data_IF_767827564307
#
_entry.id   IF_767827564307
#
_cell.length_a   1.000
_cell.length_b   1.000
_cell.length_c   1.000
_cell.angle_alpha   90.00
_cell.angle_beta   90.00
_cell.angle_gamma   90.00
#
_symmetry.space_group_name_H-M   'P 1'
#
loop_
_entity.id
_entity.type
_entity.pdbx_description
1 polymer ?
#
# COMPACT_ATOMS: atom_id res chain seq x y z
N UNK A 1 -14.73 18.35 -2.24
CA UNK A 1 -13.76 17.46 -3.39
C UNK A 1 -14.05 16.14 -2.94
N UNK A 2 -14.63 15.29 -3.65
CA UNK A 2 -15.07 13.73 -3.72
C UNK A 2 -13.65 13.46 -3.48
N UNK A 3 -13.47 12.55 -2.79
CA UNK A 3 -12.38 11.33 -2.85
C UNK A 3 -12.90 9.91 -3.28
N UNK A 4 -11.99 9.48 -3.89
CA UNK A 4 -12.53 8.13 -4.64
C UNK A 4 -11.44 7.38 -4.77
N UNK A 5 -11.46 6.20 -4.91
CA UNK A 5 -9.78 5.36 -5.16
C UNK A 5 -10.62 3.84 -6.08
N UNK A 6 -9.41 3.64 -6.70
CA UNK A 6 -10.23 2.04 -7.48
C UNK A 6 -8.64 1.08 -7.95
N UNK A 7 -8.79 0.57 -8.94
CA UNK A 7 -7.48 -0.30 -8.80
C UNK A 7 -7.45 -0.59 -10.39
N UNK A 8 -6.50 -0.31 -11.68
CA UNK A 8 -6.19 -1.49 -12.71
C UNK A 8 -6.29 -3.12 -12.05
N UNK A 9 -7.32 -4.10 -11.73
CA UNK A 9 -7.43 -5.29 -11.48
C UNK A 9 -7.07 -6.07 -12.73
N UNK A 10 -5.75 -6.71 -11.98
CA UNK A 10 -5.54 -7.45 -13.55
C UNK A 10 -5.30 -8.67 -12.99
N UNK A 11 -5.06 -9.64 -14.09
CA UNK A 11 -4.49 -11.44 -14.04
C UNK A 11 -3.93 -11.76 -15.16
N UNK A 12 -2.81 -12.80 -15.02
CA UNK A 12 -2.35 -13.65 -15.93
C UNK A 12 -3.35 -14.71 -16.61
N UNK A 13 -3.78 -14.67 -17.50
CA UNK A 13 -4.30 -15.64 -18.31
C UNK A 13 -4.01 -17.30 -18.15
N UNK A 14 -4.71 -18.15 -18.01
CA UNK A 14 -4.45 -20.15 -18.59
C UNK A 14 -2.98 -19.47 -19.68
N UNK A 15 -3.25 -18.59 -20.52
CA UNK A 15 -2.06 -18.48 -21.73
C UNK A 15 -0.81 -17.82 -21.10
N UNK A 16 -0.95 -17.34 -19.77
CA UNK A 16 0.42 -16.57 -19.65
C UNK A 16 0.05 -15.19 -19.69
N UNK A 17 -1.04 -15.11 -21.09
CA UNK A 17 -1.32 -13.37 -21.67
C UNK A 17 -1.66 -12.62 -20.14
N UNK A 18 -1.70 -11.25 -20.23
CA UNK A 18 -2.22 -9.81 -19.74
C UNK A 18 -2.92 -9.85 -19.35
N UNK A 19 -3.87 -10.03 -18.71
CA UNK A 19 -5.35 -9.01 -18.47
C UNK A 19 -6.10 -7.93 -17.33
N UNK A 20 -7.04 -7.41 -17.83
CA UNK A 20 -7.12 -6.59 -16.63
C UNK A 20 -8.62 -6.54 -17.00
N UNK A 21 -9.53 -6.40 -15.81
CA UNK A 21 -11.30 -5.59 -15.30
C UNK A 21 -11.13 -4.82 -15.87
N UNK A 22 -12.57 -4.83 -16.65
CA UNK A 22 -13.35 -3.29 -16.39
C UNK A 22 -14.86 -3.83 -16.43
N UNK A 23 -15.49 -2.69 -16.17
CA UNK A 23 -16.70 -3.31 -15.63
C UNK A 23 -18.20 -2.00 -16.07
N UNK A 24 -19.21 -3.17 -16.36
CA UNK A 24 -20.10 -1.77 -16.91
C UNK A 24 -21.25 -1.55 -16.36
N UNK A 25 -21.58 -0.42 -16.32
CA UNK A 25 -22.20 0.29 -15.00
C UNK A 25 -23.69 0.97 -15.72
N UNK A 26 -24.67 0.26 -15.41
CA UNK A 26 -25.82 0.47 -16.38
C UNK A 26 -26.49 1.83 -16.04
N UNK A 27 -26.43 2.51 -14.98
CA UNK A 27 -26.87 3.81 -14.12
C UNK A 27 -26.40 4.60 -15.56
N UNK A 28 -24.99 4.44 -16.15
CA UNK A 28 -24.07 5.35 -17.21
C UNK A 28 -24.25 5.07 -18.10
N UNK A 29 -24.81 3.57 -18.50
CA UNK A 29 -24.25 2.71 -19.56
C UNK A 29 -22.75 3.41 -20.27
N UNK A 30 -21.92 3.00 -19.01
CA UNK A 30 -20.52 2.88 -19.48
C UNK A 30 -19.71 1.96 -19.27
N UNK A 31 -18.20 1.97 -19.66
CA UNK A 31 -17.40 0.91 -19.23
C UNK A 31 -16.33 1.56 -18.92
N UNK A 32 -16.28 1.20 -17.78
CA UNK A 32 -14.85 2.30 -16.70
C UNK A 32 -14.14 0.67 -15.84
N UNK A 33 -13.11 1.61 -15.40
CA UNK A 33 -12.29 0.53 -14.37
C UNK A 33 -12.86 1.13 -13.08
N UNK A 34 -13.01 -0.34 -12.68
CA UNK A 34 -13.65 -0.68 -10.87
C UNK A 34 -12.55 0.26 -10.04
N UNK A 35 -13.81 1.48 -8.97
CA UNK A 35 -13.42 2.61 -8.57
C UNK A 35 -14.84 3.10 -7.64
N UNK A 36 -14.87 3.85 -6.54
CA UNK A 36 -16.06 4.29 -5.26
C UNK A 36 -15.38 4.90 -4.87
N UNK A 37 -16.36 5.99 -3.91
CA UNK A 37 -16.16 7.03 -3.12
C UNK A 37 -15.28 6.60 -2.09
N UNK A 38 -14.49 6.98 -1.52
CA UNK A 38 -13.62 6.71 0.01
C UNK A 38 -14.87 7.29 1.19
N UNK A 39 -15.36 5.94 2.03
CA UNK A 39 -15.97 6.37 3.24
C UNK A 39 -15.72 7.64 4.08
N UNK A 40 -15.95 8.02 5.20
CA UNK A 40 -15.63 8.51 6.31
C UNK A 40 -14.75 7.85 7.24
N UNK A 41 -13.58 8.36 7.48
CA UNK A 41 -12.53 7.22 8.33
C UNK A 41 -11.62 6.31 7.52
N UNK A 42 -11.79 6.11 6.23
CA UNK A 42 -11.48 5.14 5.52
C UNK A 42 -10.09 6.06 4.89
N UNK A 43 -9.29 5.00 4.65
CA UNK A 43 -7.97 5.43 3.72
C UNK A 43 -7.92 4.93 2.09
N UNK A 44 -7.52 5.74 0.98
CA UNK A 44 -8.10 5.76 0.00
C UNK A 44 -7.47 4.27 -0.54
N UNK A 45 -6.97 4.04 -0.10
CA UNK A 45 -5.80 2.47 -0.19
C UNK A 45 -6.66 1.34 0.28
N UNK A 46 -7.78 1.48 1.68
CA UNK A 46 -8.79 0.19 2.14
C UNK A 46 -9.99 0.73 1.07
N UNK A 47 -10.58 1.67 0.94
CA UNK A 47 -11.49 2.12 -0.30
C UNK A 47 -11.42 1.29 -1.51
N UNK A 48 -10.03 1.47 -2.26
CA UNK A 48 -9.67 0.82 -3.57
C UNK A 48 -10.03 -0.75 -3.20
N UNK A 49 -9.29 -1.49 -2.41
CA UNK A 49 -9.85 -2.53 -2.02
C UNK A 49 -10.98 -3.14 -1.93
N UNK A 50 -11.64 -2.63 -0.85
CA UNK A 50 -13.13 -2.69 -0.52
C UNK A 50 -14.10 -2.69 -1.93
N UNK A 51 -13.73 -1.54 -2.96
CA UNK A 51 -14.71 -1.15 -4.00
C UNK A 51 -14.17 -2.00 -4.72
N UNK A 52 -12.97 -2.66 -5.13
CA UNK A 52 -12.71 -3.88 -5.99
C UNK A 52 -13.75 -4.83 -5.98
N UNK A 53 -12.87 -5.22 -4.57
CA UNK A 53 -14.54 -6.56 -4.21
C UNK A 53 -16.02 -6.34 -4.01
N UNK A 54 -16.44 -5.20 -3.86
CA UNK A 54 -17.93 -4.81 -3.97
C UNK A 54 -17.93 -4.67 -5.79
N UNK A 55 -17.41 -4.16 -7.01
CA UNK A 55 -18.13 -4.15 -7.69
C UNK A 55 -17.14 -5.08 -9.11
N UNK A 56 -16.60 -5.86 -8.66
CA UNK A 56 -15.59 -6.83 -9.42
C UNK A 56 -16.30 -8.48 -8.60
N UNK A 57 -16.22 -9.01 -7.47
CA UNK A 57 -16.19 -10.04 -7.00
C UNK A 57 -14.80 -10.90 -6.57
N UNK A 58 -14.03 -9.93 -7.06
CA UNK A 58 -12.44 -10.43 -6.29
C UNK A 58 -11.69 -9.94 -5.60
N UNK A 59 -11.08 -11.23 -4.72
CA UNK A 59 -9.97 -10.41 -3.83
C UNK A 59 -8.62 -10.22 -4.53
N UNK A 60 -7.78 -8.80 -4.01
CA UNK A 60 -6.79 -8.26 -4.79
C UNK A 60 -5.63 -8.18 -4.06
N UNK A 61 -4.20 -8.26 -4.30
CA UNK A 61 -3.17 -7.73 -3.73
C UNK A 61 -2.74 -6.48 -4.68
N UNK A 62 -2.95 -5.32 -3.64
CA UNK A 62 -2.54 -4.01 -4.41
C UNK A 62 -0.60 -3.95 -4.69
N UNK A 63 -0.51 -3.65 -5.50
CA UNK A 63 0.69 -2.69 -6.23
C UNK A 63 0.64 -1.46 -6.04
N UNK A 64 1.81 -0.77 -6.72
CA UNK A 64 1.52 0.50 -7.10
C UNK A 64 1.10 1.51 -7.25
N UNK A 65 1.01 2.75 -6.23
CA UNK A 65 -0.30 3.96 -6.71
C UNK A 65 0.05 4.32 -8.52
N UNK A 66 -0.62 3.83 -9.34
CA UNK A 66 -0.26 3.97 -10.84
C UNK A 66 -0.74 6.00 -10.99
N UNK A 67 -1.39 6.19 -10.80
CA UNK A 67 -2.03 7.94 -10.95
C UNK A 67 -3.06 8.18 -10.03
N UNK A 68 -3.54 9.57 -10.60
CA UNK A 68 -4.68 10.04 -10.01
C UNK A 68 -5.20 10.89 -10.93
N UNK A 69 -6.44 10.46 -11.10
CA UNK A 69 -7.71 11.72 -12.10
C UNK A 69 -8.16 12.52 -11.73
N UNK A 70 -8.43 13.76 -11.74
CA UNK A 70 -9.71 14.37 -11.41
C UNK A 70 -10.00 15.73 -12.46
N UNK A 71 -11.32 15.22 -12.48
CA UNK A 71 -12.84 15.23 -12.88
C UNK A 71 -14.08 15.86 -12.09
N UNK A 72 -15.10 16.44 -13.27
CA UNK A 72 -16.45 17.53 -12.14
C UNK A 72 -17.52 16.23 -12.59
N UNK A 73 -17.93 15.99 -11.18
CA UNK A 73 -19.14 14.99 -10.78
C UNK A 73 -20.31 15.85 -10.72
N UNK A 74 -21.30 16.08 -11.42
CA UNK A 74 -22.15 17.15 -11.16
C UNK A 74 -22.00 18.54 -10.46
N UNK A 75 -20.93 18.90 -11.26
CA UNK A 75 -20.79 20.13 -10.50
C UNK A 75 -19.37 20.44 -9.63
N UNK A 76 -19.35 19.04 -9.10
CA UNK A 76 -18.26 19.31 -7.69
C UNK A 76 -17.04 18.43 -8.32
N UNK A 77 -16.02 18.88 -7.92
CA UNK A 77 -14.52 18.31 -8.52
C UNK A 77 -14.39 16.93 -7.30
N UNK A 78 -14.39 15.92 -8.20
CA UNK A 78 -13.93 14.29 -7.74
C UNK A 78 -12.61 14.03 -8.15
N UNK A 79 -12.17 13.34 -7.50
CA UNK A 79 -10.33 12.44 -7.60
C UNK A 79 -10.60 11.47 -6.90
N UNK A 80 -10.02 10.79 -7.77
CA UNK A 80 -9.82 9.83 -7.90
C UNK A 80 -8.14 8.93 -8.25
N UNK A 81 -7.92 8.27 -7.20
CA UNK A 81 -6.26 7.75 -7.29
C UNK A 81 -6.43 6.25 -7.16
N UNK A 82 -5.38 5.70 -8.36
CA UNK A 82 -5.62 4.11 -8.81
C UNK A 82 -4.59 3.83 -8.15
N UNK A 83 -4.80 2.20 -8.18
CA UNK A 83 -3.82 1.50 -7.92
C UNK A 83 -3.40 -0.02 -8.94
N UNK A 84 -2.48 -0.30 -9.19
CA UNK A 84 -2.57 -1.45 -9.90
C UNK A 84 -2.66 -2.43 -8.78
N UNK A 85 -3.67 -3.79 -9.01
CA UNK A 85 -4.19 -4.75 -8.50
C UNK A 85 -4.03 -6.08 -8.82
N UNK A 86 -3.74 -7.11 -8.42
CA UNK A 86 -3.69 -8.67 -8.83
C UNK A 86 -4.65 -9.03 -8.43
N UNK A 87 -5.54 -9.93 -9.11
CA UNK A 87 -6.89 -10.41 -8.87
C UNK A 87 -6.07 -12.03 -8.24
N UNK A 88 -6.63 -12.22 -7.06
CA UNK A 88 -6.30 -13.63 -6.48
C UNK A 88 -7.84 -14.76 -6.79
N UNK A 89 -8.68 -14.40 -5.63
CA UNK A 89 -9.56 -15.38 -5.55
C UNK A 89 -11.23 -14.59 -5.95
N UNK A 90 -11.75 -15.09 -6.28
CA UNK A 90 -13.29 -14.84 -7.00
C UNK A 90 -14.11 -15.44 -5.79
N UNK A 91 -14.83 -14.21 -4.72
CA UNK A 91 -15.23 -14.61 -3.26
C UNK A 91 -17.14 -14.07 -3.79
N UNK A 92 -17.15 -13.47 -4.71
CA UNK A 92 -18.71 -13.28 -5.24
C UNK A 92 -18.83 -12.28 -6.27
N UNK A 93 -20.51 -11.99 -6.43
CA UNK A 93 -20.25 -11.19 -7.39
C UNK A 93 -20.99 -9.71 -7.18
N UNK A 94 -20.99 -9.01 -7.99
CA UNK A 94 -20.79 -7.28 -8.06
C UNK A 94 -22.23 -7.27 -7.75
N UNK A 95 -23.10 -6.18 -7.19
CA UNK A 95 -24.39 -6.01 -7.15
C UNK A 95 -24.59 -5.24 -8.67
N UNK A 96 -26.00 -6.39 -9.29
CA UNK A 96 -25.38 -6.00 -10.98
C UNK A 96 -26.62 -4.71 -11.34
N UNK A 97 -27.12 -3.99 -9.99
CA UNK A 97 -28.24 -1.93 -9.84
C UNK A 97 -26.80 -1.48 -10.23
N UNK A 98 -25.23 -1.93 -9.85
CA UNK A 98 -24.24 -1.26 -9.79
C UNK A 98 -23.41 -1.34 -10.97
N UNK A 99 -23.16 -2.81 -11.07
CA UNK A 99 -22.32 -3.27 -12.37
C UNK A 99 -23.02 -4.71 -12.49
N UNK A 100 -23.40 -4.76 -13.65
CA UNK A 100 -24.10 -5.81 -14.73
C UNK A 100 -23.03 -6.72 -15.09
N UNK A 101 -21.62 -6.33 -15.86
CA UNK A 101 -21.07 -6.87 -16.43
C UNK A 101 -19.58 -6.74 -15.62
N UNK A 102 -18.73 -7.94 -15.91
CA UNK A 102 -17.23 -7.51 -15.58
C UNK A 102 -16.71 -8.35 -16.76
N UNK A 103 -15.76 -7.69 -17.41
CA UNK A 103 -14.56 -8.21 -18.42
C UNK A 103 -13.52 -8.48 -18.74
N UNK A 104 -12.74 -9.79 -18.24
CA UNK A 104 -11.19 -9.49 -18.61
C UNK A 104 -10.70 -9.77 -19.45
N UNK A 105 -10.44 -8.56 -20.26
CA UNK A 105 -9.57 -8.34 -21.71
C UNK A 105 -8.07 -8.09 -21.34
N UNK A 106 -7.37 -8.59 -22.90
CA UNK A 106 -6.09 -7.90 -23.18
C UNK A 106 -6.22 -6.09 -22.95
N UNK A 107 -4.98 -5.68 -22.18
CA UNK A 107 -5.05 -4.20 -22.08
C UNK A 107 -5.30 -3.65 -23.88
N UNK A 108 -4.98 -3.80 -24.31
CA UNK A 108 -5.02 -3.08 -25.54
C UNK A 108 -6.94 -3.22 -26.16
N UNK A 109 -7.04 -4.47 -25.89
CA UNK A 109 -8.71 -4.42 -26.33
C UNK A 109 -9.65 -3.73 -25.00
N UNK A 110 -9.28 -3.64 -23.91
CA UNK A 110 -9.97 -2.98 -22.63
C UNK A 110 -9.90 -1.35 -22.91
N UNK A 111 -8.81 -0.70 -23.13
CA UNK A 111 -8.51 0.90 -23.91
C UNK A 111 -9.65 0.82 -24.97
N UNK A 112 -9.55 -0.01 -25.99
CA UNK A 112 -10.56 0.06 -26.76
C UNK A 112 -12.14 0.09 -26.50
N UNK A 113 -12.57 -0.31 -25.54
CA UNK A 113 -14.08 -0.36 -25.07
C UNK A 113 -14.03 0.34 -23.46
N UNK A 114 -13.03 0.53 -23.58
CA UNK A 114 -13.40 1.97 -21.87
C UNK A 114 -13.84 3.11 -22.71
N UNK A 115 -15.22 3.21 -21.84
CA UNK A 115 -15.65 5.07 -22.15
C UNK A 115 -14.49 6.08 -21.75
N UNK A 116 -14.09 5.99 -21.18
CA UNK A 116 -13.36 7.51 -20.33
C UNK A 116 -12.02 7.19 -20.97
N UNK A 117 -11.55 8.39 -21.25
CA UNK A 117 -10.10 8.93 -21.94
C UNK A 117 -8.81 8.84 -20.89
N UNK A 118 -9.53 9.24 -19.72
CA UNK A 118 -8.48 9.17 -18.34
C UNK A 118 -8.49 7.88 -17.63
N UNK A 119 -9.31 6.99 -17.77
CA UNK A 119 -9.25 6.14 -17.68
C UNK A 119 -8.26 4.85 -18.36
N UNK A 120 -8.35 5.07 -19.76
CA UNK A 120 -7.26 4.80 -20.73
C UNK A 120 -5.75 5.25 -20.43
N UNK A 121 -5.64 6.54 -20.03
CA UNK A 121 -4.84 6.99 -19.26
C UNK A 121 -3.88 5.82 -18.26
N UNK A 122 -5.03 5.81 -17.11
CA UNK A 122 -4.32 5.07 -16.13
C UNK A 122 -4.00 3.52 -16.90
N UNK A 123 -4.58 3.19 -17.59
CA UNK A 123 -3.95 1.64 -18.27
C UNK A 123 -2.81 1.82 -18.73
N UNK A 124 -2.40 3.19 -19.80
CA UNK A 124 -1.26 3.26 -19.93
C UNK A 124 -0.31 3.49 -18.58
N UNK A 125 -0.52 3.84 -17.77
CA UNK A 125 0.62 3.96 -16.72
C UNK A 125 0.56 3.01 -16.01
N UNK A 126 -0.26 1.87 -15.74
CA UNK A 126 -0.65 0.79 -14.96
C UNK A 126 0.99 -0.14 -16.17
N UNK A 127 0.96 -0.04 -17.20
CA UNK A 127 1.74 -1.10 -18.71
C UNK A 127 3.15 -0.40 -18.38
N UNK A 128 3.46 1.12 -18.25
CA UNK A 128 4.41 1.35 -17.80
C UNK A 128 4.95 1.04 -16.48
N UNK A 129 4.62 0.43 -15.52
CA UNK A 129 4.80 0.58 -14.25
C UNK A 129 4.59 -1.51 -13.84
N UNK A 130 4.44 -1.81 -15.24
CA UNK A 130 4.32 -3.07 -14.86
C UNK A 130 3.55 -4.27 -14.01
N UNK A 131 3.13 -5.19 -14.01
CA UNK A 131 2.30 -6.24 -13.27
C UNK A 131 3.52 -6.86 -12.51
N UNK A 132 3.50 -7.54 -11.12
CA UNK A 132 4.35 -8.73 -10.77
C UNK A 132 5.42 -8.20 -9.63
N UNK A 133 4.88 -7.26 -8.82
CA UNK A 133 5.65 -6.58 -8.25
C UNK A 133 5.06 -7.12 -6.78
N UNK A 134 6.20 -6.95 -5.92
CA UNK A 134 5.98 -7.26 -3.78
C UNK A 134 6.10 -6.06 -3.45
N UNK A 135 5.88 -6.03 -2.18
CA UNK A 135 6.17 -4.98 -1.30
C UNK A 135 6.96 -5.06 -0.35
N UNK A 136 7.93 -4.28 -0.03
CA UNK A 136 8.26 -3.82 1.31
C UNK A 136 7.93 -2.49 2.11
N UNK A 137 7.27 -2.94 3.53
CA UNK A 137 6.61 -1.76 3.47
C UNK A 137 7.34 -1.38 4.91
N UNK A 138 8.23 0.16 4.68
CA UNK A 138 9.07 0.71 5.63
C UNK A 138 8.55 1.43 6.67
N UNK A 139 7.61 0.74 7.65
CA UNK A 139 6.68 1.55 8.91
C UNK A 139 7.86 2.23 9.99
N UNK A 140 6.96 3.71 9.94
CA UNK A 140 7.51 4.32 11.41
C UNK A 140 6.58 4.00 12.24
N UNK A 141 7.29 3.53 14.02
CA UNK A 141 6.49 3.10 14.96
C UNK A 141 5.46 4.45 15.49
N UNK A 142 4.10 3.57 15.25
CA UNK A 142 3.46 4.96 16.08
C UNK A 142 3.64 6.07 17.26
N UNK A 143 3.54 7.20 17.47
CA UNK A 143 3.16 8.11 18.66
C UNK A 143 3.52 7.35 19.91
N UNK A 144 5.02 7.56 20.10
CA UNK A 144 5.70 7.49 21.42
C UNK A 144 5.39 8.23 22.47
N UNK A 145 5.60 7.85 23.88
CA UNK A 145 5.81 8.81 24.98
C UNK A 145 6.78 9.77 24.64
N UNK A 146 6.49 10.96 25.06
CA UNK A 146 7.99 11.53 24.76
C UNK A 146 9.17 11.22 25.65
N UNK A 147 10.76 11.57 25.05
CA UNK A 147 11.96 10.81 25.88
C UNK A 147 12.04 12.00 26.93
N UNK A 148 11.37 12.86 27.58
CA UNK A 148 11.19 13.96 28.61
C UNK A 148 10.47 13.62 29.68
N UNK A 149 9.24 12.67 29.51
CA UNK A 149 8.24 11.65 30.18
C UNK A 149 8.75 10.55 30.53
N UNK A 150 9.54 9.60 30.14
CA UNK A 150 10.06 8.59 30.25
C UNK A 150 11.10 8.37 31.45
N UNK A 151 11.24 7.79 32.08
CA UNK A 151 12.77 7.79 33.12
C UNK A 151 13.38 6.11 32.85
N UNK A 152 12.76 5.52 32.03
CA UNK A 152 13.68 3.99 31.80
C UNK A 152 14.21 4.25 30.53
N UNK A 153 14.29 2.84 30.43
CA UNK A 153 15.59 3.06 29.02
C UNK A 153 14.75 3.45 27.86
N UNK A 154 15.61 3.86 26.85
CA UNK A 154 14.65 4.45 25.65
C UNK A 154 13.99 2.99 25.11
N UNK A 155 14.80 1.95 25.11
CA UNK A 155 14.17 0.58 24.36
C UNK A 155 12.53 0.32 24.77
N UNK A 156 12.62 0.48 25.92
CA UNK A 156 11.83 0.08 26.65
C UNK A 156 10.20 1.16 27.08
N UNK A 157 10.76 2.36 26.00
CA UNK A 157 9.59 3.62 26.03
C UNK A 157 8.25 3.15 25.16
N UNK A 158 7.06 2.87 25.89
CA UNK A 158 6.12 2.68 25.50
C UNK A 158 5.55 3.52 24.24
N UNK A 159 4.29 3.07 23.49
CA UNK A 159 3.46 4.21 22.52
C UNK A 159 2.67 4.80 23.54
N UNK A 160 2.37 6.02 23.51
CA UNK A 160 1.35 7.18 23.99
C UNK A 160 -0.13 6.58 23.69
N UNK A 161 -1.21 7.38 24.13
CA UNK A 161 -2.26 6.99 23.92
C UNK A 161 -2.97 7.16 22.21
N UNK A 162 -2.14 8.24 21.40
CA UNK A 162 -2.41 8.67 20.32
C UNK A 162 -1.50 7.70 19.52
N UNK A 163 -0.97 7.18 20.12
CA UNK A 163 -0.09 6.11 19.45
C UNK A 163 -0.44 4.79 18.89
N UNK A 164 -1.07 4.36 20.16
CA UNK A 164 -1.97 2.73 20.74
C UNK A 164 -3.47 2.90 19.53
N UNK A 165 -4.18 4.23 19.48
CA UNK A 165 -5.00 4.58 17.81
C UNK A 165 -4.58 4.46 17.16
N UNK A 166 -3.27 4.87 16.72
CA UNK A 166 -2.87 4.51 15.65
C UNK A 166 -2.55 3.43 14.90
N UNK A 167 -1.75 2.49 16.24
CA UNK A 167 -1.88 1.13 15.92
C UNK A 167 -3.12 0.29 15.65
N UNK A 168 -4.39 0.16 16.48
CA UNK A 168 -4.96 -0.06 16.03
C UNK A 168 -5.69 0.21 14.68
N UNK A 169 -5.10 1.21 14.02
CA UNK A 169 -5.73 1.32 12.90
C UNK A 169 -4.99 1.50 11.42
N UNK A 170 -4.06 0.55 11.33
CA UNK A 170 -2.93 -0.04 10.70
C UNK A 170 -3.66 -1.16 9.77
N UNK A 171 -4.05 -2.42 10.42
CA UNK A 171 -4.62 -3.15 9.56
C UNK A 171 -5.41 -3.08 8.23
N UNK A 172 -6.58 -1.90 8.03
CA UNK A 172 -6.77 -2.11 6.85
C UNK A 172 -6.24 -1.04 6.03
N UNK A 173 -5.19 -0.60 6.07
CA UNK A 173 -4.16 -0.41 5.41
C UNK A 173 -3.51 -0.85 4.96
N UNK A 174 -2.63 -2.02 5.87
CA UNK A 174 -1.81 -2.24 5.09
C UNK A 174 -2.12 -3.86 5.10
N UNK A 175 -3.68 -4.74 5.27
CA UNK A 175 -3.73 -5.50 4.48
C UNK A 175 -4.13 -6.08 2.89
N UNK A 176 -4.31 -4.91 2.37
CA UNK A 176 -4.22 -4.46 0.92
C UNK A 176 -3.18 -5.23 -0.08
N UNK A 177 -2.33 -4.79 0.76
CA UNK A 177 -0.53 -5.89 0.42
C UNK A 177 -0.09 -6.75 0.68
N UNK A 178 -1.22 -7.64 0.91
CA UNK A 178 -0.91 -8.81 1.28
C UNK A 178 0.51 -9.28 2.10
N UNK A 179 1.44 -8.56 2.91
CA UNK A 179 2.59 -9.11 3.51
C UNK A 179 2.60 -10.74 3.53
N UNK A 180 3.63 -11.27 4.02
CA UNK A 180 4.09 -12.82 4.47
C UNK A 180 4.54 -12.66 5.50
N UNK A 181 5.24 -11.48 5.96
CA UNK A 181 6.22 -11.45 7.13
C UNK A 181 5.81 -10.08 7.88
N UNK A 182 6.29 -10.41 9.20
CA UNK A 182 6.27 -8.96 9.85
C UNK A 182 7.76 -8.89 10.57
N UNK A 183 8.43 -8.01 10.38
CA UNK A 183 9.52 -7.56 10.99
C UNK A 183 9.82 -6.28 11.85
N UNK A 184 10.24 -6.68 13.14
CA UNK A 184 10.07 -4.90 14.13
C UNK A 184 11.60 -4.87 14.52
N UNK A 185 12.17 -3.98 14.92
CA UNK A 185 12.90 -3.51 16.06
C UNK A 185 12.50 -4.04 17.05
N UNK A 186 13.23 -4.53 18.14
CA UNK A 186 13.12 -4.78 19.52
C UNK A 186 12.84 -3.62 20.32
N UNK A 187 12.61 -2.15 19.90
CA UNK A 187 12.29 -1.18 20.84
C UNK A 187 10.77 -1.69 21.38
N UNK A 188 10.36 -1.33 22.59
CA UNK A 188 8.93 -1.12 23.31
C UNK A 188 7.69 -0.82 21.62
N UNK A 189 8.38 0.11 21.27
CA UNK A 189 7.32 1.48 20.61
C UNK A 189 7.00 0.80 19.35
N UNK A 190 8.27 -0.02 18.72
CA UNK A 190 7.78 -0.55 17.14
C UNK A 190 7.10 -1.53 17.67
N UNK A 191 7.30 -2.65 18.41
CA UNK A 191 6.51 -4.04 18.94
C UNK A 191 5.09 -3.62 19.09
N UNK A 192 4.49 -2.81 20.19
CA UNK A 192 3.48 -2.02 20.70
C UNK A 192 2.71 -1.60 18.93
N UNK A 193 3.43 -1.07 18.20
CA UNK A 193 2.92 -0.62 16.56
C UNK A 193 2.35 -1.65 16.33
N UNK A 194 3.22 -2.71 15.94
CA UNK A 194 2.67 -3.67 14.96
C UNK A 194 1.96 -5.15 15.36
N UNK A 195 1.80 -5.34 17.04
CA UNK A 195 1.51 -5.90 17.97
C UNK A 195 -0.25 -6.43 17.65
N UNK A 196 -1.06 -5.49 17.07
CA UNK A 196 -2.49 -5.68 16.81
C UNK A 196 -2.85 -5.84 15.62
N UNK A 197 -1.85 -5.53 14.45
CA UNK A 197 -1.71 -5.94 13.30
C UNK A 197 -1.38 -7.87 12.88
N UNK A 198 -0.02 -7.53 13.29
CA UNK A 198 0.28 -9.26 13.86
C UNK A 198 -0.70 -10.23 14.10
N UNK A 199 -1.25 -9.86 14.91
CA UNK A 199 -2.23 -10.80 15.82
C UNK A 199 -3.58 -11.00 15.14
N UNK A 200 -4.24 -9.58 14.69
CA UNK A 200 -5.35 -9.94 13.62
C UNK A 200 -4.77 -10.64 12.17
N UNK A 201 -3.73 -10.56 11.96
CA UNK A 201 -3.17 -11.73 10.44
C UNK A 201 -2.89 -13.12 10.84
N UNK A 202 -2.64 -13.12 12.16
CA UNK A 202 -2.21 -14.89 12.54
C UNK A 202 -0.66 -14.91 12.55
N UNK A 203 0.25 -13.79 12.31
CA UNK A 203 1.79 -13.71 11.94
C UNK A 203 2.41 -13.31 13.50
N UNK A 204 3.20 -14.13 13.56
CA UNK A 204 4.42 -13.86 14.53
C UNK A 204 5.64 -13.20 13.81
N UNK A 205 5.77 -11.99 14.67
CA UNK A 205 6.53 -10.99 14.45
C UNK A 205 8.03 -11.84 14.82
N UNK A 206 8.86 -11.06 13.56
CA UNK A 206 10.56 -11.43 13.50
C UNK A 206 11.30 -10.09 14.00
N UNK A 207 11.78 -10.65 15.52
CA UNK A 207 12.53 -8.91 16.00
C UNK A 207 13.89 -8.62 15.12
N UNK A 208 14.54 -7.69 15.03
CA UNK A 208 15.76 -7.75 14.70
C UNK A 208 16.48 -6.25 15.46
N UNK A 209 17.64 -6.47 16.02
CA UNK A 209 17.93 -5.38 16.74
C UNK A 209 18.66 -4.49 15.41
N UNK A 210 19.43 -5.03 14.36
CA UNK A 210 19.58 -4.64 13.00
C UNK A 210 18.42 -3.44 12.63
N UNK A 211 17.25 -3.41 13.17
CA UNK A 211 15.77 -2.27 12.81
C UNK A 211 16.13 -1.33 14.13
N UNK A 212 17.08 -1.30 15.35
CA UNK A 212 16.93 -0.64 15.92
C UNK A 212 17.99 0.86 16.27
N UNK A 213 17.26 1.85 16.77
CA UNK A 213 18.16 2.86 16.99
C UNK A 213 19.82 2.88 17.49
N UNK A 214 19.37 1.52 18.50
CA UNK A 214 20.68 1.48 18.78
C UNK A 214 21.98 0.10 18.04
N UNK A 215 20.91 -0.49 17.47
CA UNK A 215 21.68 -0.93 16.36
C UNK A 215 22.26 -0.63 15.38
N UNK A 216 21.63 0.53 15.08
CA UNK A 216 22.10 1.82 13.88
C UNK A 216 23.09 1.97 14.15
N UNK A 217 23.12 2.30 15.46
CA UNK A 217 24.67 3.42 16.27
C UNK A 217 26.18 2.30 15.99
N UNK A 218 25.62 0.96 15.69
CA UNK A 218 27.03 0.14 16.31
C UNK A 218 27.15 -0.54 14.62
N UNK A 219 25.73 -0.57 13.62
CA UNK A 219 26.54 -0.32 12.21
C UNK A 219 25.46 0.14 11.11
N UNK A 220 25.72 1.05 10.74
CA UNK A 220 24.43 1.82 9.83
C UNK A 220 24.49 0.93 8.20
N UNK A 221 25.04 0.07 8.09
CA UNK A 221 24.38 -0.47 7.34
C UNK A 221 23.85 -1.77 7.06
N UNK A 222 23.82 -2.08 8.39
CA UNK A 222 23.24 -3.50 8.74
C UNK A 222 21.56 -3.02 8.70
N UNK A 223 21.12 -1.95 8.79
CA UNK A 223 19.22 -1.77 8.12
C UNK A 223 19.23 -2.18 6.36
N UNK A 224 20.18 -1.80 5.98
CA UNK A 224 19.79 -1.47 4.59
C UNK A 224 20.35 -3.15 3.95
N UNK A 225 21.42 -3.41 4.55
CA UNK A 225 21.38 -5.21 3.86
C UNK A 225 20.31 -6.08 4.52
N UNK A 226 19.22 -5.89 5.57
CA UNK A 226 18.56 -6.46 6.10
C UNK A 226 17.22 -6.34 5.47
N UNK A 227 17.15 -5.36 4.63
CA UNK A 227 15.92 -4.61 3.55
C UNK A 227 16.60 -5.22 2.43
N UNK A 228 17.61 -5.83 1.87
CA UNK A 228 18.11 -5.97 0.70
C UNK A 228 17.56 -7.34 0.25
N UNK A 229 18.13 -8.07 1.92
CA UNK A 229 18.24 -9.93 2.00
C UNK A 229 16.33 -9.72 1.63
N UNK A 230 15.23 -8.90 2.14
CA UNK A 230 14.04 -9.28 2.08
C UNK A 230 13.95 -9.07 0.64
N UNK A 231 14.39 -8.51 -0.04
CA UNK A 231 13.71 -7.64 -1.54
C UNK A 231 14.58 -9.10 -2.31
N UNK A 232 15.72 -9.28 -2.63
CA UNK A 232 16.74 -10.39 -2.89
C UNK A 232 16.10 -11.68 -3.00
N UNK A 233 15.54 -11.90 -1.73
CA UNK A 233 14.39 -13.70 -1.38
C UNK A 233 13.21 -13.39 -1.95
N UNK A 234 12.77 -12.27 -2.19
CA UNK A 234 11.25 -12.03 -2.93
C UNK A 234 9.94 -11.63 -2.08
N UNK A 235 10.09 -11.75 -0.79
CA UNK A 235 9.43 -11.52 0.32
C UNK A 235 8.47 -10.45 0.87
N UNK A 236 7.51 -10.71 0.43
CA UNK A 236 6.63 -9.25 0.76
C UNK A 236 6.34 -9.04 2.71
N UNK A 237 6.78 -7.79 3.12
CA UNK A 237 7.26 -7.27 4.27
C UNK A 237 6.39 -6.38 4.62
N UNK A 238 6.34 -6.40 5.84
CA UNK A 238 5.98 -4.83 6.67
C UNK A 238 6.89 -5.23 7.79
N UNK A 239 7.98 -3.92 7.70
CA UNK A 239 9.58 -3.23 8.46
C UNK A 239 9.11 -2.39 9.38
N UNK A 240 8.92 -2.72 10.34
CA UNK A 240 8.62 -1.90 11.85
C UNK A 240 9.97 -1.05 12.05
N UNK A 241 10.16 0.12 12.34
CA UNK A 241 11.36 0.84 12.53
C UNK A 241 11.41 2.08 12.72
N UNK A 242 12.62 3.14 12.84
CA UNK A 242 12.66 4.45 13.30
C UNK A 242 13.07 5.79 12.18
N UNK A 243 12.87 6.37 12.71
CA UNK A 243 12.89 7.83 11.36
C UNK A 243 14.58 7.47 11.02
N UNK A 244 15.45 7.87 11.96
CA UNK A 244 16.77 7.64 11.33
C UNK A 244 17.23 6.52 10.53
N UNK A 245 16.51 5.69 10.63
CA UNK A 245 16.89 4.72 10.00
C UNK A 245 16.17 4.65 8.68
N UNK A 246 14.60 4.36 8.32
CA UNK A 246 14.09 4.60 7.32
C UNK A 246 14.58 5.22 6.17
N UNK A 247 14.58 6.91 6.31
CA UNK A 247 14.95 7.27 5.16
C UNK A 247 16.01 7.34 4.83
N UNK A 248 17.06 6.69 5.77
CA UNK A 248 18.58 6.08 4.71
C UNK A 248 18.23 5.42 3.99
N UNK A 249 17.74 4.20 4.85
CA UNK A 249 17.27 3.14 3.20
C UNK A 249 16.65 3.57 2.25
N UNK A 250 15.77 4.05 1.94
CA UNK A 250 15.02 4.38 1.24
C UNK A 250 16.07 5.19 0.18
N UNK A 251 16.66 6.17 0.86
CA UNK A 251 17.71 6.82 -0.02
C UNK A 251 18.58 6.34 -0.46
N UNK A 252 19.26 5.18 0.18
CA UNK A 252 19.74 3.93 -0.95
C UNK A 252 19.81 2.91 -1.83
N UNK A 253 18.37 2.59 -1.47
CA UNK A 253 17.59 2.04 -2.29
C UNK A 253 16.97 2.51 -3.54
N UNK A 254 16.30 3.51 -3.54
CA UNK A 254 16.04 4.15 -4.31
C UNK A 254 16.64 5.05 -5.42
N UNK A 255 17.62 5.27 -4.82
CA UNK A 255 18.87 6.50 -5.80
C UNK A 255 17.93 7.94 -5.52
N UNK A 256 18.73 8.78 -5.88
CA UNK A 256 18.49 10.15 -5.76
C UNK A 256 17.10 10.34 -6.72
N UNK A 257 16.74 10.35 -7.73
CA UNK A 257 15.83 10.24 -8.79
C UNK A 257 14.54 10.33 -8.11
N UNK A 258 14.40 9.25 -7.24
CA UNK A 258 12.70 9.08 -6.41
C UNK A 258 12.90 10.00 -4.89
N UNK A 259 14.42 9.88 -4.66
CA UNK A 259 14.21 10.15 -3.09
C UNK A 259 13.91 11.62 -2.92
N UNK A 260 14.07 12.51 -4.27
CA UNK A 260 13.82 14.09 -3.77
C UNK A 260 12.56 14.30 -3.66
N UNK A 261 11.57 13.48 -4.31
CA UNK A 261 10.14 13.03 -3.48
C UNK A 261 10.03 12.93 -2.41
N UNK A 262 10.36 11.83 -1.41
CA UNK A 262 10.26 11.49 -0.30
C UNK A 262 11.45 12.21 0.28
N UNK A 263 12.07 13.49 0.33
CA UNK A 263 13.45 13.82 1.23
C UNK A 263 12.35 14.55 2.33
N UNK A 264 11.43 13.70 3.11
CA UNK A 264 11.35 14.10 4.31
C UNK A 264 11.11 13.06 5.46
N UNK A 265 11.27 13.98 6.57
CA UNK A 265 10.99 12.87 7.12
C UNK A 265 9.41 11.99 7.62
N UNK A 266 9.56 10.97 7.90
CA UNK A 266 8.19 10.33 8.20
C UNK A 266 7.36 11.08 9.58
N UNK A 267 6.15 11.13 9.60
CA UNK A 267 5.99 11.35 10.70
C UNK A 267 5.22 9.82 11.58
N UNK A 268 4.97 10.02 13.18
CA UNK A 268 4.77 8.32 13.58
C UNK A 268 3.55 7.85 13.13
N UNK A 269 3.58 6.43 12.46
CA UNK A 269 2.64 5.89 11.84
C UNK A 269 2.54 5.98 10.72
N UNK A 270 3.42 7.14 9.91
CA UNK A 270 3.46 6.66 8.41
C UNK A 270 4.63 5.90 8.18
N UNK A 271 4.43 5.10 6.85
CA UNK A 271 5.35 4.51 5.97
C UNK A 271 5.76 4.71 4.63
N UNK A 272 6.69 4.20 3.91
CA UNK A 272 7.06 4.53 2.37
C UNK A 272 6.92 2.58 2.40
N UNK A 273 6.32 2.32 0.91
CA UNK A 273 5.95 1.16 0.28
C UNK A 273 7.08 1.23 -0.70
N UNK A 274 7.99 0.29 -0.52
CA UNK A 274 8.87 -0.05 -1.62
C UNK A 274 8.29 -0.95 -2.60
N UNK A 275 8.05 -1.13 -3.74
CA UNK A 275 7.32 -1.63 -4.80
C UNK A 275 8.71 -2.19 -5.61
N UNK A 276 8.41 -4.44 -5.05
CA UNK A 276 9.76 -4.34 -5.45
C UNK A 276 9.81 -5.78 -6.60
N UNK A 277 10.96 -5.63 -7.23
CA UNK A 277 10.98 -7.09 -8.83
C UNK A 277 12.81 -7.06 -9.21
N UNK A 278 12.40 -8.59 -8.65
CA UNK A 278 13.82 -8.68 -8.89
C UNK A 278 14.80 -8.25 -8.39
N UNK A 279 14.40 -8.04 -6.90
CA UNK A 279 15.41 -7.37 -5.78
C UNK A 279 15.82 -5.76 -6.26
N UNK A 280 14.90 -5.43 -7.02
CA UNK A 280 15.21 -3.64 -7.35
C UNK A 280 14.00 -3.25 -6.88
N UNK A 281 13.75 -1.66 -6.58
CA UNK A 281 12.93 -1.18 -6.45
C UNK A 281 12.09 -0.56 -7.58
N UNK A 282 10.79 -0.65 -8.07
CA UNK A 282 10.31 -0.04 -9.38
C UNK A 282 9.30 0.95 -8.92
N UNK A 283 8.92 1.39 -7.59
CA UNK A 283 8.26 2.07 -7.52
C UNK A 283 7.98 2.28 -6.45
N UNK A 284 7.35 3.94 -5.71
CA UNK A 284 7.51 3.64 -4.20
C UNK A 284 6.09 4.49 -4.03
N UNK A 285 5.36 4.52 -3.05
CA UNK A 285 4.35 5.12 -1.92
C UNK A 285 4.93 5.81 -0.74
N UNK A 286 3.80 6.70 -0.83
CA UNK A 286 3.77 7.21 0.85
C UNK A 286 2.63 6.93 1.14
N UNK A 287 2.67 6.41 2.51
CA UNK A 287 1.42 6.06 3.13
C UNK A 287 1.35 7.43 4.50
N UNK A 288 0.23 8.05 4.52
CA UNK A 288 -0.08 8.83 5.73
C UNK A 288 -0.01 8.23 6.77
N UNK A 289 -0.36 8.89 8.08
CA UNK A 289 -0.71 8.18 9.29
C UNK A 289 -2.51 7.65 8.93
N UNK A 290 -2.51 7.05 9.95
CA UNK A 290 -4.35 6.48 10.11
C UNK A 290 -4.54 7.87 10.78
N UNK A 291 -6.02 7.96 10.06
CA UNK A 291 -6.82 9.25 10.73
C UNK A 291 -7.30 8.23 11.97
N UNK A 292 -7.66 9.31 13.10
CA UNK A 292 -8.01 8.84 14.21
C UNK A 292 -8.84 9.89 14.93
#
# INVERSE_FOLDING_TARGET
MIQAAGAVLWRKASSGDLEIAIIHRPKYDDWSLPKGKVEPGESHISAGYREIQEETGYESIFGPEIGTVVYKLEGAPKEVRYWAAAATEETGHPNPEEVDQVEWLAPKKAKEKLTNKDDRAIVDYFLDFGADTFPIILLRHAKALKRTDWDGDDGDRPLEHRGQLQAKRLLPIYMPYAATEIHTSDALRCIETIDVMARSLQKTPIFSKDLSEYGFEIDREAPLDYVQDLMDRGIPAIVCSHNPIIPKVVKKLVGKKYFKSMDRELEPAQAIVLHCRAGEVVACDWIDEPLI
#
